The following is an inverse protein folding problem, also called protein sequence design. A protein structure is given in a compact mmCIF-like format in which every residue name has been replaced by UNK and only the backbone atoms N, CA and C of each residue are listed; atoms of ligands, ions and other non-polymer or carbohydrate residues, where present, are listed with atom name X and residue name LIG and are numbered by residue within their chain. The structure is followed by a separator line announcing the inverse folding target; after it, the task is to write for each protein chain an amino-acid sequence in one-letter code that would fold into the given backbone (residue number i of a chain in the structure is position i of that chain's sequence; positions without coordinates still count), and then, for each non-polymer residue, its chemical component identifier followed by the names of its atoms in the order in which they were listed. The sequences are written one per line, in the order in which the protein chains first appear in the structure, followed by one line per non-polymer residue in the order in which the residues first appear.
data_IF_622610994288
#
_entry.id   IF_622610994288
#
_cell.length_a   1.000
_cell.length_b   1.000
_cell.length_c   1.000
_cell.angle_alpha   90.00
_cell.angle_beta   90.00
_cell.angle_gamma   90.00
#
_symmetry.space_group_name_H-M   'P 1'
#
loop_
_entity.id
_entity.type
_entity.pdbx_description
1 polymer ?
#
# COMPACT_ATOMS: atom_id res chain seq x y z
N UNK A 1 17.71 20.63 10.30
CA UNK A 1 16.78 20.13 10.78
C UNK A 1 16.70 19.80 9.41
N UNK A 2 16.31 18.56 8.45
CA UNK A 2 15.29 18.27 7.44
C UNK A 2 14.18 17.50 7.52
N UNK A 3 13.41 17.85 6.87
CA UNK A 3 11.89 17.38 6.76
C UNK A 3 11.50 17.08 5.21
N UNK A 4 11.27 16.00 4.81
CA UNK A 4 10.84 15.49 3.65
C UNK A 4 9.17 14.88 3.53
N UNK A 5 8.57 15.28 2.68
CA UNK A 5 7.35 14.56 2.37
C UNK A 5 6.68 14.43 1.16
N UNK A 6 5.72 13.60 0.54
CA UNK A 6 5.02 13.22 0.03
C UNK A 6 3.34 12.67 -0.23
N UNK A 7 2.98 12.91 -1.34
CA UNK A 7 1.54 12.30 -1.35
C UNK A 7 2.00 11.46 -2.59
N UNK A 8 1.01 10.36 -2.59
CA UNK A 8 1.14 9.59 -3.92
C UNK A 8 -0.24 9.17 -4.25
N UNK A 9 -0.86 8.76 -5.03
CA UNK A 9 -2.05 8.30 -5.78
C UNK A 9 -1.84 7.35 -6.81
N UNK A 10 -2.26 6.15 -6.42
CA UNK A 10 -1.32 4.85 -7.62
C UNK A 10 -3.24 4.29 -7.88
N UNK A 11 -3.47 4.16 -9.30
CA UNK A 11 -4.65 3.23 -9.71
C UNK A 11 -4.17 2.10 -10.78
N UNK A 12 -4.29 1.57 -10.09
CA UNK A 12 -3.91 -0.19 -10.62
C UNK A 12 -5.28 -1.00 -11.37
N UNK A 13 -5.27 -1.40 -12.39
CA UNK A 13 -5.74 -2.46 -12.98
C UNK A 13 -5.31 -3.93 -13.41
N UNK A 14 -6.01 -4.80 -13.87
CA UNK A 14 -5.77 -6.28 -13.56
C UNK A 14 -4.61 -6.55 -13.05
N UNK A 15 -4.96 -6.38 -11.89
CA UNK A 15 -3.92 -6.89 -10.62
C UNK A 15 -4.16 -8.26 -10.63
N UNK A 16 -2.77 -9.00 -9.93
CA UNK A 16 -2.84 -10.43 -10.01
C UNK A 16 -3.09 -10.36 -8.19
N UNK A 17 -4.46 -11.53 -7.98
CA UNK A 17 -4.91 -12.01 -6.79
C UNK A 17 -4.57 -13.46 -7.04
N UNK A 18 -3.87 -13.84 -5.78
CA UNK A 18 -4.07 -15.08 -5.19
C UNK A 18 -5.44 -16.12 -4.75
N UNK A 19 -6.59 -17.00 -5.20
CA UNK A 19 -7.68 -17.12 -4.76
C UNK A 19 -7.29 -18.87 -4.15
N UNK A 20 -7.88 -19.06 -3.24
CA UNK A 20 -7.55 -20.63 -2.87
C UNK A 20 -9.19 -21.00 -3.59
N UNK A 21 -8.56 -22.37 -4.19
CA UNK A 21 -9.84 -22.60 -4.95
C UNK A 21 -9.74 -24.60 -4.57
N UNK A 22 -9.93 -24.41 -3.60
CA UNK A 22 -10.36 -26.49 -2.65
C UNK A 22 -8.49 -26.62 -2.06
N UNK A 23 -7.71 -27.41 -2.78
CA UNK A 23 -6.38 -27.63 -2.33
C UNK A 23 -5.57 -26.76 -2.63
N UNK A 24 -5.69 -25.84 -3.87
CA UNK A 24 -4.40 -24.83 -4.56
C UNK A 24 -4.77 -23.30 -5.05
N UNK A 25 -4.07 -22.44 -4.71
CA UNK A 25 -4.22 -21.79 -5.02
C UNK A 25 -3.92 -20.86 -6.78
N UNK A 26 -4.87 -20.48 -7.21
CA UNK A 26 -5.29 -19.84 -8.67
C UNK A 26 -4.84 -18.35 -8.55
N UNK A 27 -4.41 -17.99 -9.46
CA UNK A 27 -4.19 -16.51 -9.64
C UNK A 27 -5.44 -16.05 -10.74
N UNK A 28 -5.70 -15.05 -9.87
CA UNK A 28 -7.34 -14.20 -10.34
C UNK A 28 -6.97 -12.73 -11.09
N UNK A 29 -7.34 -11.91 -12.38
CA UNK A 29 -7.04 -10.68 -12.11
C UNK A 29 -8.32 -10.26 -11.20
N UNK A 30 -7.98 -9.25 -10.50
CA UNK A 30 -8.63 -7.69 -9.49
C UNK A 30 -8.74 -6.81 -10.60
N UNK A 31 -9.45 -6.65 -11.23
CA UNK A 31 -10.10 -5.74 -12.40
C UNK A 31 -9.50 -4.17 -11.60
N UNK A 32 -9.67 -3.83 -10.51
CA UNK A 32 -9.18 -2.40 -10.08
C UNK A 32 -9.16 -2.55 -9.06
N UNK A 33 -7.82 -1.40 -8.30
CA UNK A 33 -7.42 -0.88 -7.18
C UNK A 33 -6.97 0.44 -6.88
N UNK A 34 -7.43 1.10 -6.40
CA UNK A 34 -6.68 2.47 -5.80
C UNK A 34 -6.17 2.36 -4.29
N UNK A 35 -4.73 2.94 -4.65
CA UNK A 35 -3.81 3.11 -3.25
C UNK A 35 -3.80 4.77 -2.79
N UNK A 36 -3.89 4.83 -2.17
CA UNK A 36 -3.76 6.42 -1.92
C UNK A 36 -2.55 6.26 -0.76
N UNK A 37 -1.55 7.19 -0.50
CA UNK A 37 -1.20 7.48 0.80
C UNK A 37 -0.36 9.10 0.83
N UNK A 38 0.04 8.83 2.28
CA UNK A 38 1.25 9.99 2.25
C UNK A 38 2.78 9.35 3.20
N UNK A 39 3.90 10.16 3.10
CA UNK A 39 5.18 9.17 3.39
C UNK A 39 5.80 10.96 4.31
N UNK A 40 6.07 10.84 5.41
CA UNK A 40 6.69 12.04 5.70
C UNK A 40 8.35 11.66 6.38
N UNK A 41 9.04 11.69 6.31
CA UNK A 41 10.33 11.65 6.90
C UNK A 41 10.76 13.17 7.57
N UNK A 42 11.49 13.02 8.74
CA UNK A 42 12.29 13.93 9.95
C UNK A 42 13.20 13.46 10.10
N UNK A 43 14.56 14.59 10.18
CA UNK A 43 15.96 14.31 11.16
C UNK A 43 15.67 15.34 11.71
N UNK A 44 16.38 15.30 12.82
CA UNK A 44 16.87 16.22 13.55
C UNK A 44 18.22 16.40 14.64
N UNK A 45 19.38 16.80 14.20
CA UNK A 45 20.24 16.91 15.00
C UNK A 45 20.26 17.85 16.06
N UNK A 46 20.58 16.86 17.29
CA UNK A 46 21.13 17.27 18.44
C UNK A 46 22.15 18.09 19.27
N UNK A 47 22.83 19.29 19.70
CA UNK A 47 24.21 19.16 20.10
C UNK A 47 25.49 18.66 18.91
N UNK A 48 25.39 18.48 17.68
CA UNK A 48 25.87 18.03 16.79
C UNK A 48 26.50 16.50 17.21
N UNK A 49 26.27 16.27 18.19
CA UNK A 49 26.35 14.88 18.83
C UNK A 49 25.27 13.83 18.56
N UNK A 50 23.87 14.34 18.25
CA UNK A 50 22.85 13.25 18.41
C UNK A 50 22.03 13.23 16.99
N UNK A 51 21.40 12.51 16.50
CA UNK A 51 20.79 12.61 15.37
C UNK A 51 19.42 11.48 15.40
N UNK A 52 18.52 12.03 15.62
CA UNK A 52 16.87 11.72 15.76
C UNK A 52 17.13 11.62 14.43
N UNK A 53 16.16 10.45 13.60
CA UNK A 53 15.30 10.70 13.04
C UNK A 53 14.63 9.35 12.71
N UNK A 54 13.38 9.83 11.73
CA UNK A 54 12.05 9.16 12.09
C UNK A 54 11.15 8.94 10.38
N UNK A 55 10.52 8.04 10.14
CA UNK A 55 9.55 7.96 8.91
C UNK A 55 8.39 7.69 9.82
N UNK A 56 7.38 7.92 8.44
CA UNK A 56 5.99 7.17 9.09
C UNK A 56 5.10 7.42 7.45
N UNK A 57 4.25 6.51 7.29
CA UNK A 57 3.60 6.19 5.71
C UNK A 57 2.30 5.97 6.62
N UNK A 58 1.21 6.50 5.93
CA UNK A 58 -0.37 6.46 6.03
C UNK A 58 -0.61 5.80 4.28
N UNK A 59 -1.28 4.48 4.43
CA UNK A 59 -2.24 4.08 3.01
C UNK A 59 -3.55 3.65 3.24
N UNK A 60 -3.61 4.21 2.31
CA UNK A 60 -5.55 3.73 2.16
C UNK A 60 -5.52 3.44 1.08
N UNK A 61 -5.08 1.74 1.31
CA UNK A 61 -5.22 0.49 -0.50
C UNK A 61 -6.71 0.34 -0.34
N UNK A 62 -7.33 0.34 -1.48
CA UNK A 62 -9.33 -0.24 -1.70
C UNK A 62 -9.36 -0.74 -3.04
N UNK A 63 -9.63 -2.31 -3.04
CA UNK A 63 -10.37 -2.51 -4.44
C UNK A 63 -11.55 -2.18 -4.84
N UNK A 64 -11.61 -1.95 -5.67
CA UNK A 64 -12.72 -0.49 -6.45
C UNK A 64 -14.01 -1.75 -7.06
N UNK A 65 -13.52 -3.22 -7.68
CA UNK A 65 -14.61 -3.95 -7.81
C UNK A 65 -15.04 -4.76 -6.56
N UNK A 66 -16.54 -5.11 -6.77
CA UNK A 66 -16.90 -6.37 -6.20
C UNK A 66 -16.13 -7.37 -6.42
N UNK A 67 -15.90 -8.04 -5.01
CA UNK A 67 -15.18 -9.34 -4.59
C UNK A 67 -15.80 -10.45 -5.41
N UNK A 68 -15.45 -10.49 -6.62
CA UNK A 68 -15.94 -11.69 -7.14
C UNK A 68 -15.96 -13.17 -6.34
N UNK A 69 -17.34 -12.98 -5.85
CA UNK A 69 -17.44 -14.08 -5.13
C UNK A 69 -17.94 -15.19 -5.73
N UNK A 70 -16.54 -16.04 -5.85
CA UNK A 70 -16.69 -16.76 -6.83
C UNK A 70 -17.17 -18.24 -5.81
N UNK A 71 -18.36 -18.06 -5.61
CA UNK A 71 -19.51 -19.19 -4.83
C UNK A 71 -18.80 -20.45 -5.76
N UNK A 72 -17.99 -21.60 -5.00
CA UNK A 72 -17.64 -22.85 -5.59
C UNK A 72 -19.28 -23.11 -5.56
N UNK A 73 -19.92 -23.57 -6.41
CA UNK A 73 -20.79 -24.86 -6.51
C UNK A 73 -19.70 -26.31 -5.84
#
# INVERSE_FOLDING_TARGET
MALDGALFAVWARDLIVFHQTGGFFRPLNLGRARILGSEAAAALEWARRLRFFGQVTFTDARNQEEEISVNGK
#
